data_IF_070996815728
#
_entry.id   IF_070996815728
#
_cell.length_a   1.000
_cell.length_b   1.000
_cell.length_c   1.000
_cell.angle_alpha   90.00
_cell.angle_beta   90.00
_cell.angle_gamma   90.00
#
_symmetry.space_group_name_H-M   'P 1'
#
loop_
_entity.id
_entity.type
_entity.pdbx_description
1 polymer ?
#
# COMPACT_ATOMS: atom_id res chain seq x y z
N UNK A 1 21.81 -28.42 67.38
CA UNK A 1 21.03 -27.04 67.63
C UNK A 1 20.68 -26.83 66.13
N UNK A 2 19.80 -25.82 66.38
CA UNK A 2 18.96 -24.95 64.83
C UNK A 2 18.90 -26.33 63.49
N UNK A 3 18.25 -25.32 63.00
CA UNK A 3 16.82 -25.25 62.94
C UNK A 3 15.72 -25.74 61.26
N UNK A 4 14.97 -25.86 61.42
CA UNK A 4 13.95 -25.94 59.99
C UNK A 4 14.03 -24.60 59.42
N UNK A 5 14.10 -24.08 57.97
CA UNK A 5 13.31 -22.89 57.27
C UNK A 5 13.08 -24.07 55.64
N UNK A 6 12.05 -23.51 54.96
CA UNK A 6 11.60 -23.58 53.80
C UNK A 6 11.72 -22.77 53.04
N UNK A 7 11.26 -22.53 51.85
CA UNK A 7 10.77 -21.48 50.64
C UNK A 7 11.74 -20.54 50.10
N UNK A 8 11.85 -20.50 48.77
CA UNK A 8 10.81 -20.66 47.87
C UNK A 8 10.59 -20.56 45.97
N UNK A 9 10.24 -21.26 45.88
CA UNK A 9 9.89 -21.30 44.40
C UNK A 9 9.95 -20.20 43.91
N UNK A 10 10.97 -19.60 42.83
CA UNK A 10 10.70 -18.24 41.79
C UNK A 10 10.42 -19.11 40.83
N UNK A 11 9.32 -19.52 40.56
CA UNK A 11 8.13 -19.11 39.26
C UNK A 11 8.10 -17.80 38.93
N UNK A 12 9.52 -18.13 38.19
CA UNK A 12 9.73 -16.81 36.92
C UNK A 12 8.63 -16.94 36.11
N UNK A 13 7.25 -16.37 36.25
CA UNK A 13 6.16 -16.11 35.63
C UNK A 13 7.11 -15.61 34.48
N UNK A 14 7.21 -15.98 33.20
CA UNK A 14 7.86 -15.09 31.94
C UNK A 14 6.46 -14.14 31.75
N UNK A 15 7.00 -13.14 31.81
CA UNK A 15 6.38 -11.54 31.06
C UNK A 15 6.02 -11.90 30.06
N UNK A 16 5.07 -12.59 29.45
CA UNK A 16 4.89 -12.48 28.22
C UNK A 16 5.38 -11.76 27.11
N UNK A 17 6.17 -11.20 26.83
CA UNK A 17 6.83 -9.57 25.87
C UNK A 17 5.41 -9.60 24.63
N UNK A 18 4.47 -9.13 24.90
CA UNK A 18 3.47 -9.12 24.20
C UNK A 18 4.75 -7.84 22.81
N UNK A 19 4.93 -9.42 21.40
CA UNK A 19 5.72 -9.10 20.71
C UNK A 19 4.98 -7.67 19.86
N UNK A 20 5.76 -6.59 19.38
CA UNK A 20 5.30 -5.51 19.01
C UNK A 20 5.18 -6.22 17.48
N UNK A 21 4.14 -5.49 16.93
CA UNK A 21 3.91 -6.26 15.50
C UNK A 21 4.79 -6.05 14.27
N UNK A 22 4.87 -7.13 13.26
CA UNK A 22 5.89 -6.50 12.09
C UNK A 22 5.63 -5.85 11.10
N UNK A 23 5.94 -4.44 10.87
CA UNK A 23 5.21 -4.34 9.35
C UNK A 23 5.93 -3.99 8.16
N UNK A 24 5.17 -4.72 7.51
CA UNK A 24 5.88 -4.50 5.90
C UNK A 24 5.37 -3.38 5.13
N UNK A 25 6.24 -1.99 4.95
CA UNK A 25 6.02 -1.25 4.02
C UNK A 25 6.14 -1.75 2.48
N UNK A 26 5.42 -0.81 1.66
CA UNK A 26 5.80 -1.19 0.28
C UNK A 26 4.94 -0.34 -0.56
N UNK A 27 5.36 0.08 -2.05
CA UNK A 27 4.66 0.18 -2.97
C UNK A 27 5.35 -0.19 -4.49
N UNK A 28 4.53 0.79 -5.14
CA UNK A 28 5.04 0.07 -6.96
C UNK A 28 6.49 1.66 -7.34
N UNK A 29 6.17 2.97 -6.70
CA UNK A 29 6.93 3.88 -6.84
C UNK A 29 8.29 3.87 -6.56
N UNK A 30 8.61 2.81 -5.52
CA UNK A 30 10.10 2.84 -5.19
C UNK A 30 10.52 3.66 -4.14
N UNK A 31 11.58 4.20 -4.21
CA UNK A 31 12.62 5.12 -3.34
C UNK A 31 11.39 6.17 -3.13
N UNK A 32 10.42 6.88 -2.54
CA UNK A 32 9.53 7.54 -2.46
C UNK A 32 9.28 8.41 -1.22
N UNK A 33 8.66 10.02 -1.27
CA UNK A 33 8.41 10.59 -0.07
C UNK A 33 7.03 9.90 0.39
N UNK A 34 6.41 9.52 -0.49
CA UNK A 34 4.83 8.59 0.07
C UNK A 34 5.21 6.99 0.76
N UNK A 35 6.03 6.47 0.30
CA UNK A 35 6.65 5.48 1.20
C UNK A 35 7.23 5.95 1.95
N UNK A 36 7.96 6.67 2.45
CA UNK A 36 8.82 7.19 3.85
C UNK A 36 7.87 8.07 4.43
N UNK A 37 7.02 8.86 4.40
CA UNK A 37 6.25 8.85 5.28
C UNK A 37 5.14 7.76 5.70
N UNK A 38 5.01 6.74 5.28
CA UNK A 38 4.13 5.65 5.61
C UNK A 38 4.95 4.93 5.97
N UNK A 39 6.57 4.70 6.44
CA UNK A 39 7.28 3.82 7.01
C UNK A 39 7.80 4.41 8.33
N UNK A 40 7.62 6.03 8.12
CA UNK A 40 7.38 6.51 9.31
C UNK A 40 6.11 6.67 10.19
N UNK A 41 4.69 6.78 9.88
CA UNK A 41 4.13 6.35 10.34
C UNK A 41 3.72 4.98 11.03
N UNK A 42 4.41 4.36 10.12
CA UNK A 42 4.17 2.31 10.63
C UNK A 42 4.54 2.14 11.57
N UNK A 43 6.10 2.70 11.98
CA UNK A 43 7.02 2.53 13.72
C UNK A 43 6.37 2.77 14.32
N UNK A 44 5.48 3.72 14.11
CA UNK A 44 4.45 4.23 15.65
C UNK A 44 3.35 2.57 15.93
N UNK A 45 2.96 2.18 15.01
CA UNK A 45 2.28 1.04 15.05
C UNK A 45 3.14 -0.31 15.33
N UNK A 46 4.24 -0.12 14.53
CA UNK A 46 5.19 -1.76 15.18
C UNK A 46 6.45 -1.58 14.30
N UNK A 47 7.34 -3.12 14.65
CA UNK A 47 8.53 -2.84 14.02
C UNK A 47 8.32 -2.75 12.83
N UNK A 48 8.38 -1.12 11.48
CA UNK A 48 7.86 -1.15 10.36
C UNK A 48 9.38 -1.42 9.72
N UNK A 49 9.43 -1.75 8.48
CA UNK A 49 10.70 -2.07 7.53
C UNK A 49 9.87 -1.85 6.20
N UNK A 50 10.93 -1.69 5.31
CA UNK A 50 10.52 -1.49 3.92
C UNK A 50 11.16 -2.73 2.96
N UNK A 51 10.20 -3.03 1.83
CA UNK A 51 10.76 -3.78 0.83
C UNK A 51 9.78 -3.48 -0.30
N UNK A 52 10.98 -2.98 -1.44
CA UNK A 52 10.48 -2.11 -2.74
C UNK A 52 11.13 -2.56 -3.90
N UNK A 53 10.32 -2.49 -5.38
CA UNK A 53 10.78 -2.57 -6.10
C UNK A 53 12.33 -1.36 -6.75
N UNK A 54 13.23 -2.15 -7.15
CA UNK A 54 14.13 -1.09 -7.78
C UNK A 54 14.40 -0.40 -8.77
N UNK A 55 12.92 -0.10 -9.40
CA UNK A 55 12.31 0.37 -10.68
C UNK A 55 10.96 0.87 -10.52
N UNK A 56 10.48 1.91 -10.27
CA UNK A 56 9.11 2.04 -10.31
C UNK A 56 8.09 1.01 -11.49
N UNK A 57 7.30 0.50 -10.94
CA UNK A 57 6.45 -0.65 -11.82
C UNK A 57 5.03 -0.04 -11.86
N UNK A 58 4.56 0.65 -12.22
CA UNK A 58 3.43 1.47 -12.62
C UNK A 58 2.58 0.66 -12.86
N UNK A 59 1.08 0.18 -13.09
CA UNK A 59 0.07 -0.68 -13.83
C UNK A 59 1.01 -1.72 -13.66
N UNK A 60 1.10 -2.82 -13.07
CA UNK A 60 1.88 -4.07 -13.07
C UNK A 60 0.64 -5.09 -12.34
N UNK A 61 -0.59 -4.85 -11.93
CA UNK A 61 -1.15 -5.38 -11.04
C UNK A 61 -0.45 -6.74 -10.26
N UNK A 62 -1.25 -7.56 -9.86
CA UNK A 62 -0.43 -8.44 -9.14
C UNK A 62 0.37 -9.51 -9.87
N UNK A 63 1.52 -9.08 -10.42
CA UNK A 63 2.42 -9.51 -11.64
C UNK A 63 3.58 -10.34 -10.08
N UNK A 64 3.70 -11.56 -9.82
CA UNK A 64 4.79 -12.41 -9.69
C UNK A 64 6.20 -12.96 -10.77
N UNK A 65 7.37 -12.25 -10.00
CA UNK A 65 8.30 -12.86 -11.24
C UNK A 65 8.84 -14.85 -10.97
N UNK A 66 8.79 -14.80 -11.76
CA UNK A 66 8.81 -16.46 -12.11
C UNK A 66 10.30 -16.65 -12.55
N UNK A 67 10.63 -15.66 -13.68
CA UNK A 67 11.42 -16.23 -14.76
C UNK A 67 13.01 -15.92 -14.72
N UNK A 68 13.28 -14.99 -13.51
CA UNK A 68 14.39 -14.47 -13.04
C UNK A 68 14.70 -14.72 -11.66
N UNK A 69 15.88 -15.04 -10.68
CA UNK A 69 16.02 -14.45 -9.74
C UNK A 69 16.05 -13.23 -8.95
N UNK A 70 15.40 -12.94 -8.05
CA UNK A 70 15.32 -12.16 -7.36
C UNK A 70 16.32 -11.41 -6.31
N UNK A 71 17.10 -10.39 -6.34
CA UNK A 71 17.93 -9.68 -5.62
C UNK A 71 17.92 -8.69 -4.70
N UNK A 72 18.55 -8.78 -3.54
CA UNK A 72 18.54 -7.76 -2.33
C UNK A 72 19.37 -7.04 -2.18
N UNK A 73 18.66 -5.37 -2.33
CA UNK A 73 19.68 -4.09 -1.88
C UNK A 73 19.43 -3.51 -0.79
N UNK A 74 20.18 -2.73 -0.17
CA UNK A 74 20.07 -1.95 1.05
C UNK A 74 19.69 -0.58 0.45
N UNK A 75 18.80 0.11 0.33
CA UNK A 75 18.63 1.51 -0.26
C UNK A 75 19.20 2.42 0.89
N UNK A 76 18.37 2.44 2.05
CA UNK A 76 18.54 3.13 3.35
C UNK A 76 18.47 2.36 4.88
N UNK A 77 18.58 3.05 5.47
CA UNK A 77 18.39 2.05 7.05
C UNK A 77 16.65 1.90 6.97
N UNK A 78 16.24 0.58 7.08
CA UNK A 78 15.21 0.15 7.06
C UNK A 78 14.69 0.18 5.71
N UNK A 79 14.98 0.42 4.47
CA UNK A 79 14.66 0.31 3.08
C UNK A 79 15.19 -0.36 2.57
N UNK A 80 14.89 -1.47 2.00
CA UNK A 80 14.89 -2.17 0.87
C UNK A 80 14.84 -2.33 -0.50
N UNK A 81 15.38 -3.03 -1.80
CA UNK A 81 15.16 -3.01 -2.47
C UNK A 81 14.99 -4.48 -3.12
N UNK A 82 14.10 -4.68 -4.17
CA UNK A 82 14.61 -6.04 -5.06
C UNK A 82 14.47 -5.71 -6.75
N UNK A 83 14.72 -6.33 -7.50
CA UNK A 83 14.68 -6.04 -8.76
C UNK A 83 13.28 -7.27 -9.21
N UNK A 84 12.17 -6.70 -8.32
CA UNK A 84 11.01 -7.71 -8.79
C UNK A 84 9.75 -6.84 -8.58
N UNK A 85 8.49 -7.22 -8.49
CA UNK A 85 7.34 -6.13 -8.91
C UNK A 85 6.65 -5.91 -7.05
N UNK A 86 6.35 -5.44 -6.67
CA UNK A 86 5.13 -5.19 -5.48
C UNK A 86 4.86 -6.15 -4.86
N UNK A 87 4.13 -7.39 -5.60
CA UNK A 87 4.04 -8.84 -4.79
C UNK A 87 5.17 -9.55 -4.87
N UNK A 88 6.11 -9.48 -5.36
CA UNK A 88 7.31 -10.25 -4.81
C UNK A 88 7.88 -9.34 -3.87
N UNK A 89 7.72 -8.40 -3.31
CA UNK A 89 8.38 -7.61 -2.24
C UNK A 89 7.87 -8.21 -0.92
N UNK A 90 6.34 -8.55 -1.31
CA UNK A 90 5.56 -9.40 0.17
C UNK A 90 5.52 -10.81 -0.21
N UNK A 91 5.52 -11.29 -1.21
CA UNK A 91 6.31 -12.83 -1.34
C UNK A 91 8.00 -13.18 -0.35
N UNK A 92 8.55 -12.31 -0.71
CA UNK A 92 10.00 -11.85 -0.69
C UNK A 92 10.18 -11.60 1.43
N UNK A 93 9.31 -10.98 1.46
CA UNK A 93 9.71 -10.70 3.12
C UNK A 93 8.87 -11.50 4.08
N UNK A 94 7.79 -12.71 3.13
CA UNK A 94 7.24 -13.79 4.16
C UNK A 94 8.34 -14.54 3.92
N UNK A 95 9.47 -15.00 2.99
CA UNK A 95 9.44 -16.38 2.64
C UNK A 95 11.08 -16.04 2.70
N UNK A 96 11.18 -15.39 2.44
CA UNK A 96 13.00 -15.30 2.66
C UNK A 96 14.05 -15.81 3.92
N UNK A 97 13.43 -15.44 4.57
CA UNK A 97 14.02 -15.49 5.65
C UNK A 97 14.87 -14.50 6.41
N UNK A 98 15.20 -13.71 5.29
CA UNK A 98 15.83 -12.27 5.66
C UNK A 98 14.71 -11.51 7.19
N UNK A 99 13.84 -11.02 6.56
CA UNK A 99 13.28 -10.47 7.26
C UNK A 99 11.90 -11.17 8.38
N UNK A 100 12.04 -10.50 9.49
CA UNK A 100 10.30 -11.03 10.46
C UNK A 100 8.94 -10.90 9.56
N UNK A 101 8.41 -12.11 9.67
CA UNK A 101 7.21 -12.30 8.83
C UNK A 101 6.26 -10.90 9.03
N UNK A 102 5.45 -10.20 8.18
CA UNK A 102 4.59 -9.23 8.44
C UNK A 102 3.28 -9.92 8.97
N UNK A 103 2.85 -9.01 10.20
CA UNK A 103 1.67 -9.13 11.05
C UNK A 103 0.64 -8.03 10.08
N UNK A 104 1.46 -7.17 9.26
CA UNK A 104 0.49 -6.74 8.46
C UNK A 104 1.27 -5.99 7.40
N UNK A 105 0.61 -5.73 5.90
CA UNK A 105 1.04 -4.66 4.98
C UNK A 105 0.59 -3.51 5.11
N UNK A 106 1.08 -2.33 4.67
CA UNK A 106 1.01 -1.02 4.34
C UNK A 106 1.57 -1.07 3.13
N UNK A 107 0.82 -0.69 1.89
CA UNK A 107 1.08 -0.68 0.59
C UNK A 107 1.00 1.18 0.43
N UNK A 108 1.61 1.79 -0.16
CA UNK A 108 2.07 3.21 -0.66
C UNK A 108 2.94 4.08 0.17
N UNK A 109 2.21 5.10 0.35
CA UNK A 109 1.26 6.60 -0.19
C UNK A 109 1.38 6.30 -1.35
N UNK A 110 1.43 6.37 -2.94
CA UNK A 110 0.80 6.41 -4.43
C UNK A 110 1.18 7.88 -4.41
N UNK A 111 1.42 7.80 -5.69
CA UNK A 111 1.53 9.15 -6.36
C UNK A 111 0.39 9.19 -7.17
N UNK A 112 -0.86 9.36 -6.99
CA UNK A 112 -2.11 9.25 -8.51
C UNK A 112 -3.39 8.53 -7.09
N UNK A 113 -4.01 8.26 -7.77
CA UNK A 113 -5.39 7.73 -7.34
C UNK A 113 -5.35 6.74 -7.93
N UNK A 114 -5.71 5.56 -7.46
CA UNK A 114 -6.36 4.13 -7.49
C UNK A 114 -7.74 3.78 -7.28
N UNK A 115 -8.62 4.98 -7.71
CA UNK A 115 -9.95 4.69 -7.82
C UNK A 115 -10.30 4.12 -8.89
N UNK A 116 -11.70 3.38 -9.12
CA UNK A 116 -12.48 2.65 -10.71
C UNK A 116 -11.55 1.39 -10.62
N UNK A 117 -12.59 0.58 -11.08
CA UNK A 117 -12.38 -1.09 -11.27
C UNK A 117 -11.20 -1.10 -11.93
N UNK A 118 -10.72 -0.12 -13.18
CA UNK A 118 -9.37 -0.62 -14.00
C UNK A 118 -8.67 -0.46 -12.76
N UNK A 119 -8.39 0.84 -11.98
CA UNK A 119 -7.02 0.49 -10.88
C UNK A 119 -7.01 -0.49 -9.73
N UNK A 120 -8.19 -0.81 -9.54
CA UNK A 120 -8.22 -2.15 -8.47
C UNK A 120 -7.63 -3.19 -9.27
N UNK A 121 -7.50 -3.38 -10.38
CA UNK A 121 -7.18 -5.15 -11.21
C UNK A 121 -5.69 -4.47 -11.55
N UNK A 122 -5.53 -3.47 -11.87
CA UNK A 122 -3.83 -2.75 -12.76
C UNK A 122 -3.00 -1.94 -11.42
N UNK A 123 -3.12 -1.70 -10.67
CA UNK A 123 -2.51 -0.73 -9.99
C UNK A 123 -1.28 -1.95 -8.83
N UNK A 124 -0.36 -1.58 -8.97
CA UNK A 124 0.60 -2.47 -8.02
C UNK A 124 0.36 -2.28 -6.81
N UNK A 125 0.52 -0.44 -5.89
CA UNK A 125 0.01 -0.60 -4.73
C UNK A 125 -0.85 -1.37 -4.55
N UNK A 126 -2.23 -1.84 -4.89
CA UNK A 126 -3.20 -2.92 -4.70
C UNK A 126 -2.79 -4.32 -5.14
N UNK A 127 -2.20 -4.43 -5.74
CA UNK A 127 -1.62 -5.99 -6.25
C UNK A 127 -0.65 -6.42 -5.20
N UNK A 128 0.12 -5.47 -4.44
CA UNK A 128 0.86 -5.69 -2.76
C UNK A 128 -0.06 -6.38 -1.55
N UNK A 129 -1.28 -5.43 -1.97
CA UNK A 129 -2.61 -5.80 -0.86
C UNK A 129 -2.87 -7.08 -1.27
N UNK A 130 -3.13 -7.14 -2.88
CA UNK A 130 -3.78 -8.64 -2.93
C UNK A 130 -3.19 -9.58 -2.77
N UNK A 131 -1.82 -9.85 -2.76
CA UNK A 131 -0.71 -10.53 -2.38
C UNK A 131 -0.71 -11.48 -1.02
N UNK A 132 -0.67 -9.93 -0.26
CA UNK A 132 -0.53 -9.89 1.03
C UNK A 132 -1.81 -11.08 1.95
N UNK A 133 -3.37 -10.91 1.08
CA UNK A 133 -4.58 -10.86 1.88
C UNK A 133 -4.68 -12.75 1.33
N UNK A 134 -3.86 -12.94 -0.02
CA UNK A 134 -3.89 -14.07 -0.02
C UNK A 134 -3.11 -15.08 0.33
N UNK A 135 -1.82 -14.54 1.05
CA UNK A 135 -0.97 -15.04 2.37
C UNK A 135 -1.66 -14.88 3.84
N UNK A 136 -2.46 -14.67 3.88
CA UNK A 136 -3.29 -14.68 4.99
C UNK A 136 -2.80 -13.34 6.62
N UNK A 137 -2.58 -12.42 5.70
CA UNK A 137 -1.90 -10.94 6.09
C UNK A 137 -2.50 -10.16 5.78
N UNK A 138 -3.18 -9.50 7.22
CA UNK A 138 -4.00 -8.44 6.11
C UNK A 138 -2.81 -7.33 6.02
N UNK A 139 -3.99 -6.21 5.04
CA UNK A 139 -3.40 -4.99 4.52
C UNK A 139 -4.30 -3.99 4.16
N UNK A 140 -3.27 -2.73 3.83
CA UNK A 140 -4.37 -1.46 4.14
C UNK A 140 -3.17 -0.90 2.79
N UNK A 141 -4.07 0.29 1.57
CA UNK A 141 -3.18 0.22 0.66
C UNK A 141 -3.67 2.02 1.30
N UNK A 142 -2.89 2.81 0.46
CA UNK A 142 -2.74 4.76 0.62
C UNK A 142 -2.31 4.64 -0.88
N UNK A 143 -3.00 5.88 -1.28
CA UNK A 143 -3.01 6.65 -2.75
C UNK A 143 -3.23 8.00 -2.49
N UNK A 144 -2.45 8.89 -3.25
CA UNK A 144 -3.19 10.21 -3.04
C UNK A 144 -3.37 10.73 -4.22
N UNK A 145 -4.20 11.76 -4.79
CA UNK A 145 -4.08 12.77 -5.75
C UNK A 145 -3.32 13.38 -5.83
N UNK A 146 -1.83 13.62 -7.14
CA UNK A 146 -1.65 14.92 -7.05
C UNK A 146 -2.07 15.90 -7.78
N UNK A 147 -0.97 16.92 -7.34
CA UNK A 147 -1.47 18.22 -8.27
C UNK A 147 -0.44 17.92 -9.50
N UNK A 148 -1.47 18.30 -10.63
CA UNK A 148 -0.68 18.81 -11.83
C UNK A 148 0.19 19.41 -12.17
N UNK A 149 0.67 20.00 -11.43
CA UNK A 149 1.36 21.43 -11.44
C UNK A 149 3.22 20.63 -12.24
N UNK A 150 2.89 20.67 -13.39
CA UNK A 150 4.39 20.72 -14.64
C UNK A 150 4.95 18.91 -14.55
N UNK A 151 4.94 18.52 -15.48
CA UNK A 151 5.99 17.38 -15.39
C UNK A 151 7.63 17.35 -15.11
N UNK A 152 7.98 18.56 -14.91
CA UNK A 152 9.30 19.11 -13.76
C UNK A 152 9.28 19.62 -12.42
N UNK A 153 8.09 19.09 -11.70
CA UNK A 153 7.55 19.80 -10.19
C UNK A 153 7.65 18.26 -9.78
N UNK A 154 8.57 18.34 -8.27
CA UNK A 154 8.59 17.77 -7.41
C UNK A 154 7.30 17.59 -6.94
N UNK A 155 6.92 16.60 -6.39
CA UNK A 155 5.71 15.83 -5.87
C UNK A 155 5.25 16.86 -4.70
N UNK A 156 4.45 17.21 -4.69
CA UNK A 156 4.03 18.48 -3.30
C UNK A 156 3.03 17.55 -2.75
N UNK A 157 3.62 16.95 -1.47
CA UNK A 157 2.76 16.45 -0.55
C UNK A 157 2.17 17.19 0.50
N UNK A 158 1.65 18.46 0.47
CA UNK A 158 1.06 19.74 0.87
C UNK A 158 1.74 19.67 2.65
N UNK A 159 0.91 19.63 3.71
CA UNK A 159 1.86 19.46 4.61
C UNK A 159 2.29 18.29 5.39
N UNK A 160 3.03 17.60 5.08
CA UNK A 160 3.83 16.40 6.00
C UNK A 160 3.27 15.97 6.71
N UNK A 161 3.57 16.70 8.22
CA UNK A 161 3.12 16.62 9.68
C UNK A 161 1.62 16.05 9.53
N UNK A 162 0.90 17.31 8.85
CA UNK A 162 -0.65 17.22 9.20
C UNK A 162 -1.22 15.67 8.36
N UNK A 163 -0.24 14.88 7.36
CA UNK A 163 -1.08 14.36 6.24
C UNK A 163 -0.73 12.96 7.38
N UNK A 164 0.77 12.66 7.90
CA UNK A 164 1.19 12.03 8.61
C UNK A 164 0.30 11.69 9.82
N UNK A 165 -0.49 12.44 10.67
CA UNK A 165 -1.34 12.51 11.34
C UNK A 165 -2.81 12.05 10.89
N UNK A 166 -2.99 12.28 9.75
CA UNK A 166 -4.39 12.09 8.93
C UNK A 166 -4.38 10.23 8.83
N UNK A 167 -3.01 10.03 8.27
CA UNK A 167 -2.34 8.68 7.54
C UNK A 167 -2.56 7.54 9.27
N UNK A 168 -2.41 8.08 10.09
CA UNK A 168 -2.31 7.56 11.44
C UNK A 168 -3.61 7.33 12.12
N UNK A 169 -4.65 8.16 11.94
CA UNK A 169 -5.84 8.14 12.67
C UNK A 169 -6.47 7.17 11.47
N UNK A 170 -6.08 6.97 9.94
CA UNK A 170 -6.80 6.27 9.66
C UNK A 170 -6.48 4.40 9.73
N UNK A 171 -5.20 4.55 10.35
CA UNK A 171 -4.76 3.33 10.42
C UNK A 171 -5.04 3.32 11.91
N UNK A 172 -5.05 3.80 13.00
CA UNK A 172 -5.90 3.46 14.56
C UNK A 172 -7.18 2.69 13.78
N UNK A 173 -8.11 3.58 12.76
CA UNK A 173 -9.42 3.16 12.49
C UNK A 173 -10.02 1.79 12.18
N UNK A 174 -8.89 1.81 11.24
CA UNK A 174 -8.92 0.12 10.35
C UNK A 174 -8.36 -0.79 11.05
N UNK A 175 -7.44 -0.63 11.96
CA UNK A 175 -6.64 -1.80 12.54
C UNK A 175 -7.55 -2.87 13.52
N UNK A 176 -8.30 -2.69 13.98
CA UNK A 176 -9.50 -2.98 14.57
C UNK A 176 -10.70 -3.79 13.73
N UNK A 177 -10.53 -3.56 12.31
CA UNK A 177 -11.89 -3.93 11.39
C UNK A 177 -10.88 -4.60 10.15
N UNK A 178 -9.29 -5.10 10.73
CA UNK A 178 -8.65 -5.72 9.71
C UNK A 178 -9.10 -7.41 10.23
N UNK A 179 -9.32 -8.28 8.79
CA UNK A 179 -9.39 -9.67 9.48
C UNK A 179 -8.51 -10.56 8.40
N UNK A 180 -7.57 -11.07 8.98
CA UNK A 180 -6.68 -12.51 8.05
C UNK A 180 -7.45 -13.24 7.04
N UNK A 181 -8.59 -13.70 8.10
CA UNK A 181 -9.00 -14.87 7.25
C UNK A 181 -10.90 -14.44 6.11
N UNK A 182 -10.75 -13.16 6.15
CA UNK A 182 -11.57 -12.93 5.12
C UNK A 182 -11.40 -11.86 3.67
N UNK A 183 -9.84 -12.46 3.94
CA UNK A 183 -9.52 -12.52 2.49
C UNK A 183 -9.90 -10.86 1.67
N UNK A 184 -9.73 -10.09 2.39
CA UNK A 184 -9.99 -8.47 2.37
C UNK A 184 -8.70 -7.80 3.06
N UNK A 185 -9.03 -6.06 2.47
CA UNK A 185 -8.07 -5.35 2.22
C UNK A 185 -9.00 -4.02 1.98
N UNK A 186 -8.07 -2.94 3.35
CA UNK A 186 -8.85 -1.59 3.02
C UNK A 186 -8.39 -0.61 1.85
N UNK A 187 -8.49 -0.25 0.35
CA UNK A 187 -7.81 1.06 -0.67
C UNK A 187 -8.37 2.43 -0.47
N UNK A 188 -7.51 2.72 0.72
CA UNK A 188 -7.68 4.34 0.77
C UNK A 188 -6.93 5.61 -0.13
N UNK A 189 -7.66 6.13 -0.59
CA UNK A 189 -7.76 7.32 -1.47
C UNK A 189 -7.53 8.82 -0.53
N UNK A 190 -6.90 9.15 -0.95
CA UNK A 190 -7.00 10.47 -0.53
C UNK A 190 -6.84 11.98 -1.42
N UNK A 191 -7.99 12.81 -1.42
CA UNK A 191 -7.71 13.80 -2.29
C UNK A 191 -6.05 14.79 -2.23
N UNK A 192 -5.80 15.79 -2.82
CA UNK A 192 -5.00 16.70 -2.54
C UNK A 192 -4.75 17.05 -1.72
N UNK A 193 -5.50 17.56 -1.02
CA UNK A 193 -5.65 18.33 0.46
C UNK A 193 -6.38 17.40 1.50
N UNK A 194 -5.75 16.56 1.51
CA UNK A 194 -6.04 15.67 2.63
C UNK A 194 -5.82 15.79 3.97
N UNK A 195 -5.24 16.70 4.69
CA UNK A 195 -5.12 17.00 5.94
C UNK A 195 -6.28 17.56 6.59
N UNK A 196 -7.08 18.14 6.42
CA UNK A 196 -8.75 18.67 6.62
C UNK A 196 -9.79 17.68 6.50
N UNK A 197 -9.58 16.89 5.18
CA UNK A 197 -10.78 16.14 4.56
C UNK A 197 -11.49 14.85 5.19
N UNK A 198 -13.16 15.05 4.74
CA UNK A 198 -13.62 13.95 6.00
C UNK A 198 -13.49 12.20 5.14
N UNK A 199 -13.54 11.94 6.05
CA UNK A 199 -13.26 10.15 5.65
C UNK A 199 -15.29 9.86 5.10
N UNK A 200 -15.40 9.27 4.06
CA UNK A 200 -16.03 8.40 3.57
C UNK A 200 -15.89 7.40 3.04
N UNK A 201 -16.75 6.11 3.70
CA UNK A 201 -16.55 4.94 2.70
C UNK A 201 -17.67 4.77 1.54
N UNK A 202 -16.57 4.34 0.72
CA UNK A 202 -17.75 4.12 -0.41
C UNK A 202 -16.89 2.88 -1.34
N UNK A 203 -17.99 1.85 -1.51
CA UNK A 203 -18.08 0.66 -2.26
C UNK A 203 -18.29 1.10 -4.01
N UNK A 204 -18.88 1.89 -3.96
CA UNK A 204 -19.40 1.76 -5.64
C UNK A 204 -18.09 2.70 -6.32
N UNK A 205 -17.35 1.31 -7.18
CA UNK A 205 -16.61 2.14 -8.02
C UNK A 205 -17.16 2.92 -9.04
N UNK A 206 -16.34 3.53 -9.46
CA UNK A 206 -16.06 3.90 -11.18
C UNK A 206 -15.69 2.65 -11.99
N UNK A 207 -16.24 2.51 -13.12
CA UNK A 207 -15.38 1.25 -14.26
C UNK A 207 -14.25 1.75 -14.55
N UNK A 208 -14.01 2.98 -15.25
CA UNK A 208 -13.09 3.37 -15.71
C UNK A 208 -12.17 4.81 -15.27
N UNK A 209 -11.26 5.36 -14.72
CA UNK A 209 -11.01 6.28 -14.50
C UNK A 209 -10.50 7.10 -15.93
N UNK A 210 -10.03 6.37 -16.75
CA UNK A 210 -9.29 6.97 -17.78
C UNK A 210 -10.27 6.65 -19.24
N UNK A 211 -9.80 7.17 -20.57
CA UNK A 211 -10.15 6.51 -21.29
C UNK A 211 -9.26 6.04 -22.13
N UNK A 212 -8.84 4.87 -22.49
CA UNK A 212 -7.81 4.61 -23.18
C UNK A 212 -7.67 5.07 -24.39
N UNK A 213 -6.35 5.36 -24.85
CA UNK A 213 -6.03 6.01 -26.37
C UNK A 213 -4.33 5.13 -26.42
N UNK A 214 -4.22 4.79 -27.86
CA UNK A 214 -3.22 4.08 -28.18
C UNK A 214 -2.35 5.57 -29.50
N UNK A 215 -1.48 5.86 -28.72
CA UNK A 215 -0.99 7.22 -29.44
C UNK A 215 0.20 6.35 -30.84
N UNK A 216 0.04 6.95 -31.72
CA UNK A 216 1.21 6.11 -32.84
C UNK A 216 2.22 7.54 -32.46
N UNK A 217 3.22 7.42 -32.95
CA UNK A 217 4.55 8.31 -32.94
C UNK A 217 5.62 8.07 -34.10
N UNK A 218 6.63 8.29 -34.50
CA UNK A 218 7.55 8.44 -35.18
C UNK A 218 8.51 8.46 -34.35
N UNK A 219 9.71 7.60 -34.49
CA UNK A 219 11.09 8.38 -33.90
C UNK A 219 11.62 9.10 -34.85
N UNK A 220 13.22 9.48 -34.51
CA UNK A 220 14.39 9.92 -35.72
C UNK A 220 14.55 9.15 -36.59
N UNK A 221 15.06 7.83 -36.83
CA UNK A 221 15.15 6.73 -37.72
C UNK A 221 13.58 6.68 -38.55
N UNK A 222 12.95 6.97 -38.21
CA UNK A 222 11.49 7.18 -38.86
C UNK A 222 10.20 5.46 -38.71
N UNK A 223 11.20 5.14 -37.65
CA UNK A 223 10.26 3.76 -37.09
C UNK A 223 9.25 4.54 -36.40
N UNK A 224 7.79 3.88 -36.42
CA UNK A 224 6.66 3.52 -35.78
C UNK A 224 6.30 2.82 -34.42
N UNK A 225 6.08 3.94 -33.50
CA UNK A 225 5.84 3.28 -31.96
C UNK A 225 4.20 3.75 -31.51
N UNK A 226 4.45 3.10 -30.70
CA UNK A 226 2.97 3.36 -29.93
C UNK A 226 2.86 3.63 -28.43
N UNK A 227 2.35 4.36 -27.48
CA UNK A 227 1.82 4.82 -26.51
C UNK A 227 0.77 4.37 -25.97
N UNK A 228 0.43 3.58 -25.15
CA UNK A 228 -0.58 3.37 -24.27
C UNK A 228 -0.44 4.67 -23.56
N UNK A 229 -2.26 5.84 -24.00
CA UNK A 229 -2.20 6.41 -22.79
C UNK A 229 -3.60 6.71 -22.47
N UNK A 230 -4.36 7.99 -21.33
CA UNK A 230 -5.58 8.35 -21.80
C UNK A 230 -5.73 9.57 -21.20
N UNK A 231 -7.08 9.62 -21.27
CA UNK A 231 -8.08 11.49 -20.96
C UNK A 231 -8.82 10.86 -19.51
N UNK A 232 -8.95 11.77 -18.62
CA UNK A 232 -9.72 11.78 -17.60
C UNK A 232 -11.40 11.63 -18.44
N UNK A 233 -11.82 10.31 -17.70
CA UNK A 233 -13.56 10.35 -17.88
C UNK A 233 -13.93 11.51 -17.51
N UNK A 234 -15.07 11.55 -17.68
CA UNK A 234 -16.55 12.32 -16.26
C UNK A 234 -16.39 11.34 -14.84
N UNK A 235 -16.54 12.36 -13.91
CA UNK A 235 -17.04 11.26 -12.81
C UNK A 235 -17.92 11.14 -12.77
N UNK A 236 -18.60 10.32 -12.32
CA UNK A 236 -20.06 9.43 -12.15
C UNK A 236 -20.24 9.70 -10.26
N UNK A 237 -21.23 10.35 -10.11
CA UNK A 237 -22.03 10.65 -8.87
C UNK A 237 -22.22 9.46 -8.05
N UNK A 238 -21.21 9.81 -6.72
CA UNK A 238 -21.38 8.50 -5.82
C UNK A 238 -20.70 7.44 -5.82
N UNK A 239 -19.69 7.68 -7.02
CA UNK A 239 -18.46 6.76 -7.28
C UNK A 239 -17.36 7.50 -5.90
N UNK A 240 -16.46 6.19 -5.97
CA UNK A 240 -14.53 6.49 -5.08
C UNK A 240 -14.13 7.54 -5.97
N UNK A 241 -14.07 7.51 -7.04
CA UNK A 241 -13.85 8.51 -8.26
C UNK A 241 -14.50 10.04 -7.60
N UNK A 242 -16.04 9.80 -7.64
CA UNK A 242 -16.10 11.27 -7.94
C UNK A 242 -16.18 12.19 -6.41
N UNK A 243 -15.99 10.84 -5.15
CA UNK A 243 -16.19 11.24 -3.81
C UNK A 243 -14.52 12.36 -3.23
N UNK A 244 -13.96 11.56 -4.07
CA UNK A 244 -11.83 11.85 -4.22
C UNK A 244 -11.67 13.11 -4.80
N UNK A 245 -12.05 13.10 -6.19
CA UNK A 245 -12.06 14.80 -6.90
C UNK A 245 -12.71 15.58 -7.21
N UNK A 246 -13.87 15.16 -7.13
CA UNK A 246 -15.00 16.45 -6.90
C UNK A 246 -15.43 16.93 -5.60
N UNK A 247 -15.95 16.28 -4.62
CA UNK A 247 -15.95 16.54 -3.25
C UNK A 247 -14.78 16.63 -2.17
N UNK A 248 -13.61 16.52 -2.87
CA UNK A 248 -12.36 16.31 -1.82
C UNK A 248 -12.35 15.57 -0.34
N UNK A 249 -13.14 13.95 -0.73
CA UNK A 249 -12.95 13.64 1.20
C UNK A 249 -11.49 12.24 0.37
N UNK A 250 -11.76 11.96 1.56
CA UNK A 250 -10.25 10.60 1.85
C UNK A 250 -11.60 9.44 1.48
N UNK A 251 -11.41 8.69 0.62
CA UNK A 251 -12.24 7.32 0.28
C UNK A 251 -11.97 6.17 0.68
N UNK A 252 -12.47 5.73 1.65
CA UNK A 252 -12.36 4.14 2.10
C UNK A 252 -13.18 3.28 1.40
N UNK A 253 -12.37 2.25 0.48
CA UNK A 253 -13.36 1.41 -0.40
C UNK A 253 -12.76 -0.28 0.52
N UNK A 254 -13.56 -0.77 0.71
CA UNK A 254 -13.61 -2.37 1.22
C UNK A 254 -13.59 -3.48 0.19
N UNK A 255 -12.28 -3.76 0.34
CA UNK A 255 -12.08 -4.86 -0.80
C UNK A 255 -12.12 -6.32 -0.93
N UNK A 256 -12.79 -7.23 -1.09
CA UNK A 256 -13.20 -8.80 -0.85
C UNK A 256 -13.00 -9.64 -2.18
N UNK A 257 -11.94 -10.49 -1.62
CA UNK A 257 -12.21 -11.56 -3.11
C UNK A 257 -13.46 -12.64 -2.63
N UNK A 258 -13.99 -12.57 -1.49
CA UNK A 258 -15.09 -13.46 -1.67
C UNK A 258 -16.20 -13.27 -2.65
N UNK A 259 -16.14 -12.54 -3.66
CA UNK A 259 -17.04 -12.46 -4.93
C UNK A 259 -16.98 -13.71 -5.60
N UNK A 260 -16.52 -15.12 -5.53
CA UNK A 260 -16.17 -15.89 -5.66
C UNK A 260 -16.68 -17.35 -5.19
N UNK A 261 -17.24 -16.68 -3.69
CA UNK A 261 -18.24 -17.82 -2.68
C UNK A 261 -19.51 -17.69 -3.18
N UNK A 262 -19.88 -18.48 -4.40
CA UNK A 262 -20.86 -19.02 -4.22
C UNK A 262 -21.47 -19.83 -3.23
N UNK A 263 -23.04 -19.22 -2.24
CA UNK A 263 -23.44 -20.46 -1.35
C UNK A 263 -23.73 -22.18 -2.11
#
# INVERSE_FOLDING_TARGET
MAEARTTEEEKGVGKLRIRRPSILVTNDDGDSEGLRMLLEVAGRFGNAYAVIPSKQRSAIANAVTLHKPLRLHLVAQGIHAINGTPSDCVLFALYSGEFHKPDLVLSGINAGDNTSMNALIGSGTLGACWEAVLEGVPAIAFSMVMAKKDRHLKESWGDREALMKKVESIIETLLPKLDKDKERFFNVNMPERAESAEIAHINKLQKERFLTHVDKRIDPDGVPYYWISGTNKKVEKGTDTYEVIQNNKIVITEISLAMFEQE
#
